data_IF_948243172845
#
_entry.id   IF_948243172845
#
_cell.length_a   1.000
_cell.length_b   1.000
_cell.length_c   1.000
_cell.angle_alpha   90.00
_cell.angle_beta   90.00
_cell.angle_gamma   90.00
#
_symmetry.space_group_name_H-M   'P 1'
#
loop_
_entity.id
_entity.type
_entity.pdbx_description
1 polymer ?
#
# COMPACT_ATOMS: atom_id res chain seq x y z
N UNK A 1 20.30 2.28 10.23
CA UNK A 1 20.24 3.42 8.78
C UNK A 1 19.79 2.92 7.73
N UNK A 2 18.55 2.85 7.62
CA UNK A 2 17.34 2.12 6.08
C UNK A 2 18.62 2.41 5.22
N UNK A 3 18.99 1.37 4.09
CA UNK A 3 19.84 1.98 2.95
C UNK A 3 18.79 1.86 1.68
N UNK A 4 18.31 3.10 1.30
CA UNK A 4 17.52 3.23 -0.34
C UNK A 4 18.27 3.62 -1.01
N UNK A 5 18.36 3.53 -2.26
CA UNK A 5 18.53 3.96 -3.16
C UNK A 5 17.68 5.13 -3.95
N UNK A 6 18.06 6.54 -3.23
CA UNK A 6 16.40 7.32 -4.14
C UNK A 6 16.38 7.37 -5.32
N UNK A 7 16.93 6.64 -6.14
CA UNK A 7 16.79 6.92 -7.90
C UNK A 7 15.68 5.70 -8.01
N UNK A 8 15.60 4.56 -7.23
CA UNK A 8 14.56 3.63 -7.21
C UNK A 8 13.10 4.04 -6.81
N UNK A 9 12.49 5.23 -6.24
CA UNK A 9 11.39 6.03 -5.90
C UNK A 9 10.97 6.46 -7.37
N UNK A 10 10.61 5.88 -8.26
CA UNK A 10 10.52 6.49 -9.61
C UNK A 10 9.17 5.83 -10.26
N UNK A 11 8.21 4.97 -9.72
CA UNK A 11 7.51 4.41 -9.92
C UNK A 11 6.08 5.56 -9.49
N UNK A 12 5.20 5.97 -9.82
CA UNK A 12 4.24 6.67 -9.43
C UNK A 12 3.35 5.52 -9.38
N UNK A 13 2.39 5.94 -7.92
CA UNK A 13 1.47 4.83 -7.13
C UNK A 13 0.62 5.82 -6.90
N UNK A 14 -0.47 5.92 -7.21
CA UNK A 14 -1.75 6.51 -6.23
C UNK A 14 -2.41 5.62 -5.14
N UNK A 15 -2.30 6.36 -3.98
CA UNK A 15 -2.95 5.53 -2.69
C UNK A 15 -4.66 6.01 -2.82
N UNK A 16 -5.44 5.35 -2.49
CA UNK A 16 -6.56 5.68 -2.44
C UNK A 16 -7.20 4.89 -1.38
N UNK A 17 -7.72 5.92 -0.29
CA UNK A 17 -8.71 5.88 0.95
C UNK A 17 -10.18 5.32 0.92
N UNK A 18 -10.34 4.73 1.79
CA UNK A 18 -11.98 4.46 1.78
C UNK A 18 -13.40 5.40 2.92
N UNK A 19 -14.19 6.11 2.05
CA UNK A 19 -14.87 6.44 2.41
C UNK A 19 -16.03 5.92 2.93
N UNK A 20 -16.09 5.97 4.08
CA UNK A 20 -17.31 5.03 4.57
C UNK A 20 -18.77 6.28 4.46
N UNK A 21 -18.60 7.32 4.56
CA UNK A 21 -19.80 8.28 3.90
C UNK A 21 -20.45 8.02 2.82
N UNK A 22 -19.54 8.06 1.72
CA UNK A 22 -19.69 7.88 -0.27
C UNK A 22 -20.88 6.85 0.01
N UNK A 23 -21.94 6.72 -0.64
CA UNK A 23 -23.17 5.85 -0.94
C UNK A 23 -22.52 5.47 -2.65
N UNK A 24 -21.63 4.26 -2.84
CA UNK A 24 -21.32 3.83 -4.02
C UNK A 24 -22.19 2.15 -4.41
N UNK A 25 -22.67 2.58 -5.71
CA UNK A 25 -23.28 1.16 -5.93
C UNK A 25 -22.62 -0.32 -6.48
N UNK A 26 -22.39 -1.16 -5.25
CA UNK A 26 -21.75 -2.09 -6.19
C UNK A 26 -22.40 -2.74 -7.48
N UNK A 27 -21.50 -3.73 -7.90
CA UNK A 27 -22.18 -4.78 -9.56
C UNK A 27 -23.25 -5.05 -9.78
N UNK A 28 -24.11 -5.16 -8.49
CA UNK A 28 -25.32 -5.77 -8.24
C UNK A 28 -26.51 -4.54 -7.87
N UNK A 29 -26.12 -2.85 -8.38
CA UNK A 29 -26.50 -1.78 -7.77
C UNK A 29 -27.13 -1.62 -6.38
N UNK A 30 -26.71 -2.18 -5.65
CA UNK A 30 -27.38 -2.33 -4.62
C UNK A 30 -25.85 -0.87 -3.98
N UNK A 31 -26.93 0.12 -3.19
CA UNK A 31 -25.95 1.23 -2.44
C UNK A 31 -25.29 0.51 -1.30
N UNK A 32 -23.93 0.59 -1.12
CA UNK A 32 -22.87 0.44 -0.28
C UNK A 32 -22.49 1.64 -0.27
N UNK A 33 -21.51 1.69 1.29
CA UNK A 33 -20.84 2.92 1.41
C UNK A 33 -19.16 3.10 1.77
N UNK A 34 -19.07 1.72 0.92
CA UNK A 34 -17.56 1.28 0.74
C UNK A 34 -16.99 2.19 -0.64
N UNK A 35 -17.23 3.56 -0.77
CA UNK A 35 -16.40 4.36 -1.83
C UNK A 35 -15.05 4.52 -1.40
N UNK A 36 -14.54 3.93 -2.26
CA UNK A 36 -12.54 4.29 -2.58
C UNK A 36 -12.43 5.74 -3.71
N UNK A 37 -11.90 6.12 -2.79
CA UNK A 37 -11.44 7.60 -3.61
C UNK A 37 -9.80 8.00 -3.64
N UNK A 38 -8.91 8.15 -4.95
CA UNK A 38 -8.10 8.85 -4.99
C UNK A 38 -7.57 9.95 -4.19
N UNK A 39 -6.87 9.50 -3.02
CA UNK A 39 -6.66 10.32 -2.22
C UNK A 39 -4.89 11.33 -2.35
N UNK A 40 -4.32 10.59 -2.82
CA UNK A 40 -2.91 10.93 -2.77
C UNK A 40 -2.34 10.61 -3.80
N UNK A 41 -1.36 10.78 -4.94
CA UNK A 41 -0.29 10.47 -5.55
C UNK A 41 0.71 10.52 -5.29
N UNK A 42 2.08 9.28 -5.27
CA UNK A 42 3.01 9.61 -4.24
C UNK A 42 4.21 8.75 -5.90
N UNK A 43 5.80 8.70 -5.50
CA UNK A 43 6.67 8.10 -6.04
C UNK A 43 6.95 6.96 -4.98
N UNK A 44 6.42 5.73 -5.63
CA UNK A 44 7.28 4.46 -4.50
C UNK A 44 8.12 3.66 -5.36
N UNK A 45 8.90 2.71 -4.45
CA UNK A 45 10.22 2.16 -4.87
C UNK A 45 9.16 0.60 -4.64
N UNK A 46 9.31 -0.40 -5.90
CA UNK A 46 8.14 -1.63 -5.89
C UNK A 46 9.32 -2.63 -6.28
N UNK A 47 9.22 -3.18 -4.82
CA UNK A 47 10.15 -4.64 -4.88
C UNK A 47 9.10 -5.33 -5.13
N UNK A 48 8.96 -6.61 -5.85
CA UNK A 48 8.45 -7.63 -5.95
C UNK A 48 9.25 -8.84 -5.18
N UNK A 49 8.40 -9.93 -4.86
CA UNK A 49 9.48 -10.68 -4.24
C UNK A 49 9.92 -11.86 -4.80
N UNK A 50 10.03 -11.88 -6.51
CA UNK A 50 10.92 -12.49 -7.07
C UNK A 50 12.04 -12.04 -7.25
N UNK A 51 12.47 -11.44 -5.86
CA UNK A 51 14.37 -11.63 -5.93
C UNK A 51 14.30 -12.60 -5.21
N UNK A 52 15.42 -13.92 -5.10
CA UNK A 52 16.43 -13.59 -4.29
C UNK A 52 17.29 -13.57 -3.01
N UNK A 53 15.95 -12.58 -2.02
CA UNK A 53 16.32 -12.14 -0.71
C UNK A 53 15.54 -12.70 0.14
N UNK A 54 14.14 -13.94 0.04
CA UNK A 54 13.14 -14.22 0.50
C UNK A 54 13.54 -16.02 0.75
N UNK A 55 14.63 -16.01 0.85
CA UNK A 55 14.80 -17.90 1.45
C UNK A 55 14.87 -17.99 3.38
N UNK A 56 14.32 -16.84 3.75
CA UNK A 56 13.70 -16.78 5.04
C UNK A 56 12.32 -17.08 5.25
N UNK A 57 11.39 -16.30 4.58
CA UNK A 57 10.10 -16.67 4.81
C UNK A 57 9.51 -17.93 4.16
N UNK A 58 9.52 -18.32 5.00
CA UNK A 58 8.48 -20.02 4.96
C UNK A 58 7.64 -19.58 5.44
N UNK A 59 6.61 -19.45 4.22
CA UNK A 59 4.98 -19.79 4.21
C UNK A 59 4.20 -19.80 2.75
N UNK A 60 3.81 -20.53 2.15
CA UNK A 60 3.09 -21.17 1.19
C UNK A 60 1.77 -19.84 0.85
N UNK A 61 1.71 -18.62 1.53
CA UNK A 61 0.56 -17.89 1.13
C UNK A 61 1.11 -16.05 0.23
N UNK A 62 2.62 -16.45 0.09
CA UNK A 62 3.64 -14.81 -0.15
C UNK A 62 3.40 -14.41 -1.84
N UNK A 63 3.16 -15.69 -2.41
CA UNK A 63 3.07 -15.62 -4.02
C UNK A 63 2.85 -14.05 -4.91
N UNK A 64 1.68 -13.55 -3.91
CA UNK A 64 1.21 -12.56 -4.42
C UNK A 64 1.26 -11.10 -3.70
N UNK A 65 2.53 -10.75 -2.77
CA UNK A 65 2.46 -10.04 -1.77
C UNK A 65 3.67 -9.09 -2.56
N UNK A 66 3.39 -7.60 -2.83
CA UNK A 66 4.87 -6.70 -3.30
C UNK A 66 4.65 -5.87 -1.99
N UNK A 67 5.60 -5.39 -2.03
CA UNK A 67 6.36 -4.25 -1.31
C UNK A 67 6.61 -3.35 -1.63
N UNK A 68 6.10 -2.26 -1.40
CA UNK A 68 5.84 -0.52 -1.93
C UNK A 68 6.86 -0.03 -0.72
N UNK A 69 8.07 0.66 -0.80
CA UNK A 69 8.50 1.85 0.00
C UNK A 69 7.91 3.47 -0.53
N UNK A 70 7.29 4.11 0.10
CA UNK A 70 7.66 5.53 -0.18
C UNK A 70 8.23 6.37 0.81
N UNK A 71 8.09 7.48 0.64
CA UNK A 71 8.27 8.68 1.59
C UNK A 71 7.47 9.01 2.51
N UNK A 72 8.32 9.18 3.49
CA UNK A 72 7.16 9.32 4.66
C UNK A 72 6.14 10.59 4.66
N UNK A 73 4.70 10.97 4.51
CA UNK A 73 4.04 11.87 4.95
C UNK A 73 3.15 11.86 5.77
N UNK A 74 2.74 12.94 6.59
CA UNK A 74 2.27 13.26 7.76
C UNK A 74 0.60 12.66 7.09
N UNK A 75 0.46 13.13 6.09
CA UNK A 75 -1.56 13.05 5.53
C UNK A 75 -1.33 11.24 5.58
N UNK A 76 -0.36 10.20 5.71
CA UNK A 76 -0.54 9.39 5.90
C UNK A 76 0.05 8.12 7.50
N UNK A 77 0.32 9.16 8.44
CA UNK A 77 0.48 8.67 9.35
C UNK A 77 -0.93 7.86 9.63
N UNK A 78 -2.09 7.44 9.60
CA UNK A 78 -3.13 7.57 10.11
C UNK A 78 -2.97 5.96 9.66
N UNK A 79 -2.04 5.71 8.69
CA UNK A 79 -2.22 4.16 8.57
C UNK A 79 -1.09 3.54 9.11
N UNK A 80 -0.47 3.65 9.87
CA UNK A 80 0.33 2.91 11.12
C UNK A 80 -0.72 2.57 11.76
N UNK A 81 -2.06 3.29 12.22
CA UNK A 81 -2.63 2.80 13.40
C UNK A 81 -3.54 1.05 13.22
N UNK A 82 -3.74 0.65 13.83
CA UNK A 82 -4.17 -0.93 14.01
C UNK A 82 -5.62 -1.03 12.49
N UNK A 83 -6.36 -0.23 12.42
CA UNK A 83 -7.31 0.05 11.49
C UNK A 83 -6.62 0.70 10.50
N UNK A 84 -5.75 1.42 10.23
CA UNK A 84 -5.42 2.30 9.48
C UNK A 84 -5.30 1.58 7.74
N UNK A 85 -4.30 1.03 8.05
CA UNK A 85 -4.14 -0.04 6.69
C UNK A 85 -5.24 -0.70 6.06
N UNK A 86 -6.48 -0.80 6.57
CA UNK A 86 -7.50 -1.85 5.96
C UNK A 86 -8.24 0.03 5.35
N UNK A 87 -8.45 1.19 5.41
CA UNK A 87 -8.98 2.16 5.11
C UNK A 87 -7.76 2.27 3.81
N UNK A 88 -6.80 2.10 3.69
CA UNK A 88 -6.15 2.65 2.44
C UNK A 88 -5.72 1.04 1.42
N UNK A 89 -5.83 1.70 0.15
CA UNK A 89 -5.34 0.45 -0.68
C UNK A 89 -4.32 1.62 -1.61
N UNK A 90 -3.66 0.94 -2.77
CA UNK A 90 -2.32 1.43 -3.61
C UNK A 90 -3.28 0.86 -5.06
N UNK A 91 -2.98 1.59 -5.65
CA UNK A 91 -3.59 1.77 -7.47
C UNK A 91 -2.32 2.10 -7.63
N UNK A 92 -1.76 0.71 -8.84
CA UNK A 92 -0.75 0.67 -9.31
C UNK A 92 -0.73 0.35 -10.88
N UNK A 93 -0.57 0.84 -11.84
CA UNK A 93 -0.47 0.74 -13.30
C UNK A 93 -1.95 -0.28 -13.50
N UNK A 94 -3.12 0.12 -13.08
CA UNK A 94 -4.65 -0.37 -13.48
C UNK A 94 -5.01 -1.94 -12.85
N UNK A 95 -4.06 -1.55 -11.64
CA UNK A 95 -4.19 -3.10 -10.61
C UNK A 95 -4.28 -2.50 -9.05
N UNK A 96 -5.38 -3.08 -8.58
CA UNK A 96 -5.63 -2.40 -7.22
C UNK A 96 -4.36 -3.27 -6.26
N UNK A 97 -4.27 -2.72 -4.78
CA UNK A 97 -3.66 -3.75 -3.91
C UNK A 97 -3.94 -3.18 -2.63
N UNK A 98 -4.62 -4.10 -1.69
CA UNK A 98 -4.90 -3.96 -0.68
C UNK A 98 -3.82 -4.27 0.55
N UNK A 99 -3.21 -3.44 1.00
CA UNK A 99 -2.43 -2.82 2.16
C UNK A 99 -2.63 -3.73 3.70
N UNK A 100 -2.15 -5.03 3.57
CA UNK A 100 -1.78 -5.68 4.37
C UNK A 100 -0.86 -4.94 6.03
N UNK A 101 0.08 -4.39 5.56
CA UNK A 101 1.13 -3.97 6.75
C UNK A 101 1.69 -2.83 6.22
N UNK A 102 1.87 -1.77 7.39
CA UNK A 102 2.59 -0.79 7.16
C UNK A 102 3.86 -0.65 8.04
N UNK A 103 4.86 0.14 7.79
CA UNK A 103 5.57 0.05 8.90
C UNK A 103 6.63 1.25 8.69
N UNK A 104 6.31 2.37 9.62
CA UNK A 104 7.49 3.64 9.86
C UNK A 104 8.58 3.19 9.96
N UNK A 105 9.96 3.02 8.99
CA UNK A 105 11.12 2.85 9.34
C UNK A 105 11.72 3.32 10.07
N UNK A 106 12.20 2.53 11.15
CA UNK A 106 13.32 2.84 12.79
C UNK A 106 12.15 3.95 13.31
N UNK A 107 11.28 4.54 13.08
CA UNK A 107 10.27 5.60 13.81
C UNK A 107 11.06 6.92 12.90
N UNK A 108 11.76 7.19 12.15
CA UNK A 108 12.47 8.34 12.08
C UNK A 108 11.79 8.83 10.69
N UNK A 109 10.65 8.84 11.12
CA UNK A 109 9.42 9.28 9.64
C UNK A 109 10.78 10.02 8.41
N UNK A 110 11.32 9.09 7.83
CA UNK A 110 11.76 8.74 6.69
C UNK A 110 11.09 8.25 5.48
N UNK A 111 10.72 7.24 6.27
CA UNK A 111 10.22 6.08 5.06
C UNK A 111 8.86 4.90 5.52
N UNK A 112 8.25 4.76 4.87
CA UNK A 112 7.34 3.73 4.96
C UNK A 112 7.44 2.63 4.20
N UNK A 113 8.02 1.74 4.75
CA UNK A 113 7.62 0.06 4.00
C UNK A 113 6.27 -0.54 4.29
N UNK A 114 5.33 -0.40 2.92
CA UNK A 114 4.00 -0.99 2.89
C UNK A 114 4.07 -2.49 2.26
N UNK A 115 3.57 -3.92 3.30
CA UNK A 115 3.53 -4.98 2.29
C UNK A 115 1.98 -4.37 1.72
N UNK A 116 1.63 -4.91 0.92
CA UNK A 116 0.60 -5.05 -0.29
C UNK A 116 0.12 -6.44 -0.80
N UNK A 117 -1.01 -6.78 -1.04
CA UNK A 117 -1.20 -7.91 -2.18
C UNK A 117 -2.63 -7.44 -3.09
N UNK A 118 -2.03 -8.51 -4.07
CA UNK A 118 -2.79 -7.78 -5.14
C UNK A 118 -4.22 -8.46 -5.17
N UNK A 119 -5.55 -7.61 -5.38
CA UNK A 119 -6.63 -8.30 -5.61
C UNK A 119 -6.94 -8.37 -7.38
N UNK A 120 -7.21 -9.36 -7.62
CA UNK A 120 -7.73 -10.07 -9.07
C UNK A 120 -9.07 -10.01 -8.79
#
# INVERSE_FOLDING_TARGET
>A
MFNINIGKLNKKITIQKLDKTKIVNDDEGNPTTDGWYDYTTKFASINNLYGSEFWSAKAVNEQDTINFIIRYSKDLEDMEQANGAKMYRILWKNKTYDITFVDNVEYLNTFYKIKAKAVN
#
